data_IF_131493556922
#
_entry.id   IF_131493556922
#
_cell.length_a   1.000
_cell.length_b   1.000
_cell.length_c   1.000
_cell.angle_alpha   90.00
_cell.angle_beta   90.00
_cell.angle_gamma   90.00
#
_symmetry.space_group_name_H-M   'P 1'
#
loop_
_entity.id
_entity.type
_entity.pdbx_description
1 polymer ?
#
# COMPACT_ATOMS: atom_id res chain seq x y z
N UNK A 1 25.36 -5.57 26.69
CA UNK A 1 25.88 -5.97 25.22
C UNK A 1 24.02 -7.26 24.58
N UNK A 2 23.95 -7.86 25.49
CA UNK A 2 22.38 -8.00 24.73
C UNK A 2 21.39 -7.74 24.51
N UNK A 3 20.77 -6.79 24.97
CA UNK A 3 19.94 -5.49 25.01
C UNK A 3 19.96 -4.88 23.11
N UNK A 4 21.28 -4.17 22.96
CA UNK A 4 21.77 -3.81 22.22
C UNK A 4 21.40 -5.00 20.57
N UNK A 5 21.86 -6.25 21.07
CA UNK A 5 21.89 -7.11 19.85
C UNK A 5 20.45 -7.55 19.60
N UNK A 6 19.24 -7.55 20.95
CA UNK A 6 18.05 -8.04 20.33
C UNK A 6 17.73 -6.95 19.86
N UNK A 7 17.87 -5.88 19.89
CA UNK A 7 16.72 -4.46 19.28
C UNK A 7 17.54 -4.08 18.17
N UNK A 8 19.03 -4.73 17.67
CA UNK A 8 19.23 -4.43 16.27
C UNK A 8 18.97 -5.78 15.83
N UNK A 9 18.48 -7.18 16.30
CA UNK A 9 17.85 -8.38 15.37
C UNK A 9 16.04 -8.03 15.55
N UNK A 10 16.09 -7.85 16.46
CA UNK A 10 14.43 -7.40 16.24
C UNK A 10 13.85 -6.07 15.35
N UNK A 11 14.87 -5.04 14.78
CA UNK A 11 14.93 -4.44 13.70
C UNK A 11 14.91 -4.82 12.33
N UNK A 12 16.07 -5.77 12.23
CA UNK A 12 16.43 -7.07 10.92
C UNK A 12 15.22 -7.66 10.49
N UNK A 13 14.55 -8.17 11.86
CA UNK A 13 13.36 -9.17 11.21
C UNK A 13 12.57 -8.58 11.05
N UNK A 14 11.86 -7.15 11.50
CA UNK A 14 10.68 -6.50 11.25
C UNK A 14 11.08 -5.86 10.02
N UNK A 15 12.35 -5.56 9.39
CA UNK A 15 12.69 -4.84 8.23
C UNK A 15 12.81 -6.48 6.97
N UNK A 16 12.88 -7.28 7.15
CA UNK A 16 12.06 -8.60 6.08
C UNK A 16 10.92 -8.88 6.63
N UNK A 17 10.20 -8.39 7.23
CA UNK A 17 8.78 -8.78 7.40
C UNK A 17 8.65 -10.12 7.97
N UNK A 18 9.86 -10.82 9.21
CA UNK A 18 10.08 -11.83 9.72
C UNK A 18 8.94 -11.44 11.51
N UNK A 19 7.99 -10.77 10.99
CA UNK A 19 7.09 -10.22 12.52
C UNK A 19 7.46 -11.27 13.98
N UNK A 20 7.29 -12.69 13.63
CA UNK A 20 7.26 -13.02 14.84
C UNK A 20 8.92 -13.30 15.36
N UNK A 21 9.78 -13.46 14.43
CA UNK A 21 10.95 -13.35 14.94
C UNK A 21 11.21 -11.88 15.50
N UNK A 22 10.66 -11.03 15.02
CA UNK A 22 10.52 -9.00 15.60
C UNK A 22 10.26 -9.53 16.55
N UNK A 23 9.44 -9.91 16.74
CA UNK A 23 8.37 -10.18 18.17
C UNK A 23 9.34 -10.49 19.16
N UNK A 24 9.91 -11.85 19.42
CA UNK A 24 10.69 -12.42 20.44
C UNK A 24 11.76 -12.15 20.53
N UNK A 25 12.09 -10.99 19.56
CA UNK A 25 13.40 -10.00 20.31
C UNK A 25 13.29 -8.87 20.69
N UNK A 26 11.66 -8.19 20.54
CA UNK A 26 10.92 -6.78 21.16
C UNK A 26 10.52 -7.29 22.32
N UNK A 27 9.98 -8.13 22.00
CA UNK A 27 9.11 -8.41 24.00
C UNK A 27 9.69 -8.38 24.87
N UNK A 28 10.88 -8.71 25.28
CA UNK A 28 11.65 -8.63 26.22
C UNK A 28 12.27 -7.23 26.95
N UNK A 29 11.60 -6.38 25.74
CA UNK A 29 11.74 -4.20 26.67
C UNK A 29 10.79 -4.26 27.19
N UNK A 30 9.70 -4.98 27.14
CA UNK A 30 8.09 -4.60 28.07
C UNK A 30 8.33 -5.26 29.24
N UNK A 31 8.77 -4.54 30.35
CA UNK A 31 8.24 -5.23 31.35
C UNK A 31 7.25 -6.05 31.98
N UNK A 32 7.06 -7.39 32.00
CA UNK A 32 5.73 -8.34 32.55
C UNK A 32 5.00 -7.55 32.64
N UNK A 33 4.46 -6.94 33.86
CA UNK A 33 3.89 -5.98 34.65
C UNK A 33 3.15 -4.89 33.85
N UNK A 34 3.82 -4.34 33.06
CA UNK A 34 3.74 -3.42 31.87
C UNK A 34 2.53 -3.80 30.84
N UNK A 35 1.44 -4.37 31.14
CA UNK A 35 0.29 -4.97 30.25
C UNK A 35 -0.11 -3.94 29.36
N UNK A 36 -0.16 -2.90 29.50
CA UNK A 36 -0.32 -1.46 28.48
C UNK A 36 0.42 -1.62 27.77
N UNK A 37 1.94 -1.32 27.56
CA UNK A 37 2.78 -1.23 26.64
C UNK A 37 3.23 -2.81 25.86
N UNK A 38 2.61 -3.48 26.43
CA UNK A 38 2.79 -5.10 25.93
C UNK A 38 1.40 -4.99 25.05
N UNK A 39 -0.05 -4.95 25.49
CA UNK A 39 -0.55 -5.09 24.75
C UNK A 39 -0.23 -4.02 23.51
N UNK A 40 -0.24 -2.50 23.66
CA UNK A 40 0.08 -1.74 22.17
C UNK A 40 1.32 -2.40 21.78
N UNK A 41 1.98 -2.93 22.08
CA UNK A 41 3.04 -3.82 21.01
C UNK A 41 2.53 -4.66 20.32
N UNK A 42 1.78 -5.77 21.07
CA UNK A 42 0.68 -6.79 20.11
C UNK A 42 0.00 -6.28 19.07
N UNK A 43 -0.38 -4.92 19.00
CA UNK A 43 -1.66 -4.40 18.69
C UNK A 43 -1.00 -3.82 16.98
N UNK A 44 0.35 -3.15 17.49
CA UNK A 44 1.34 -2.44 16.17
C UNK A 44 2.08 -3.38 15.54
N UNK A 45 2.29 -4.88 16.16
CA UNK A 45 2.76 -6.13 15.30
C UNK A 45 1.83 -6.80 14.41
N UNK A 46 0.53 -6.90 15.07
CA UNK A 46 -1.02 -7.10 14.04
C UNK A 46 -1.06 -6.04 13.39
N UNK A 47 -0.59 -5.09 13.03
CA UNK A 47 -1.19 -3.59 12.07
C UNK A 47 0.08 -4.04 11.39
N UNK A 48 1.31 -4.27 11.54
CA UNK A 48 2.68 -4.59 10.49
C UNK A 48 2.37 -6.07 10.00
N UNK A 49 1.72 -6.98 10.44
CA UNK A 49 1.29 -8.08 9.82
C UNK A 49 0.30 -7.64 8.63
N UNK A 50 -0.89 -7.03 8.82
CA UNK A 50 -2.03 -6.61 8.15
C UNK A 50 -1.46 -6.38 6.84
N UNK A 51 -0.77 -5.08 7.15
CA UNK A 51 0.24 -4.10 6.19
C UNK A 51 1.08 -4.83 5.55
N UNK A 52 1.31 -6.36 5.81
CA UNK A 52 2.48 -6.85 4.55
C UNK A 52 1.29 -7.77 4.02
N UNK A 53 0.53 -8.52 4.45
CA UNK A 53 -0.38 -9.01 3.74
C UNK A 53 -0.61 -8.70 2.25
N UNK A 54 -0.75 -6.94 2.51
CA UNK A 54 -1.33 -6.95 0.70
C UNK A 54 -0.74 -7.00 -0.49
N UNK A 55 -1.08 -7.36 -1.21
CA UNK A 55 -0.13 -7.42 -2.89
C UNK A 55 -0.04 -7.03 -3.84
N UNK A 56 1.18 -6.55 -4.22
CA UNK A 56 1.09 -5.49 -5.28
C UNK A 56 -0.04 -5.84 -6.78
N UNK A 57 0.08 -6.74 -6.99
CA UNK A 57 -0.93 -7.84 -8.01
C UNK A 57 -1.80 -7.83 -7.79
N UNK A 58 -2.80 -8.31 -6.32
CA UNK A 58 -4.06 -7.62 -6.36
C UNK A 58 -4.51 -6.32 -6.46
N UNK A 59 -3.45 -5.17 -6.31
CA UNK A 59 -3.96 -3.80 -6.33
C UNK A 59 -3.99 -3.72 -8.30
N UNK A 60 -3.07 -4.14 -9.21
CA UNK A 60 -3.07 -4.14 -10.31
C UNK A 60 -3.77 -5.17 -11.30
N UNK A 61 -4.57 -6.28 -10.28
CA UNK A 61 -6.40 -6.97 -10.91
C UNK A 61 -6.86 -6.42 -10.56
N UNK A 62 -7.23 -5.48 -9.54
CA UNK A 62 -8.06 -4.44 -8.88
C UNK A 62 -8.41 -3.48 -10.10
N UNK A 63 -7.39 -2.59 -10.40
CA UNK A 63 -7.47 -1.44 -11.31
C UNK A 63 -7.71 -2.03 -12.69
N UNK A 64 -7.10 -3.31 -13.08
CA UNK A 64 -7.52 -4.07 -14.15
C UNK A 64 -9.33 -4.08 -14.17
N UNK A 65 -9.51 -4.67 -13.54
CA UNK A 65 -11.40 -4.25 -13.28
C UNK A 65 -12.11 -2.48 -13.47
N UNK A 66 -11.10 -2.07 -12.44
CA UNK A 66 -11.87 -0.80 -12.10
C UNK A 66 -10.92 0.47 -12.13
N UNK A 67 -10.67 1.30 -12.99
CA UNK A 67 -9.73 2.24 -13.01
C UNK A 67 -9.38 2.96 -11.21
N UNK A 68 -8.16 2.96 -11.12
CA UNK A 68 -8.30 3.05 -9.63
C UNK A 68 -8.74 2.73 -8.14
N UNK A 69 -9.18 1.61 -8.51
CA UNK A 69 -9.51 0.52 -7.49
C UNK A 69 -8.49 -0.30 -6.88
N UNK A 70 -7.13 -0.62 -7.16
CA UNK A 70 -5.99 -1.00 -6.79
C UNK A 70 -5.30 0.28 -6.06
N UNK A 71 -5.83 1.90 -5.97
CA UNK A 71 -5.40 2.89 -5.18
C UNK A 71 -5.76 2.96 -4.09
N UNK A 72 -7.60 2.67 -3.69
CA UNK A 72 -8.18 2.66 -2.90
C UNK A 72 -7.79 1.52 -2.28
N UNK A 73 -7.42 0.25 -2.49
CA UNK A 73 -6.71 -0.87 -1.93
C UNK A 73 -5.43 -0.53 -1.26
N UNK A 74 -4.57 0.07 -2.13
CA UNK A 74 -3.44 0.63 -1.24
C UNK A 74 -3.52 2.01 -0.30
N UNK A 75 -5.12 2.01 0.05
CA UNK A 75 -5.39 2.95 0.95
C UNK A 75 -5.17 5.05 0.41
N UNK A 76 -4.73 5.03 -1.04
CA UNK A 76 -4.43 6.14 -1.65
C UNK A 76 -6.01 6.58 -2.41
N UNK A 77 -6.72 7.13 -1.82
CA UNK A 77 -7.93 7.61 -2.17
C UNK A 77 -7.91 8.68 -3.03
N UNK A 78 -7.38 9.83 -3.04
CA UNK A 78 -6.65 10.73 -3.75
C UNK A 78 -6.51 10.41 -5.23
N UNK A 79 -5.49 9.50 -5.25
CA UNK A 79 -4.89 8.90 -6.89
C UNK A 79 -6.00 7.81 -7.25
N UNK A 80 -6.80 7.13 -6.27
CA UNK A 80 -8.23 6.70 -6.91
C UNK A 80 -9.09 7.16 -7.37
N UNK A 81 -9.54 8.47 -6.87
CA UNK A 81 -10.17 9.30 -7.37
C UNK A 81 -9.95 10.18 -8.50
N UNK A 82 -8.73 10.24 -9.01
CA UNK A 82 -7.88 11.00 -9.99
C UNK A 82 -7.71 9.93 -11.00
N UNK A 83 -7.49 8.61 -11.17
CA UNK A 83 -7.61 7.53 -11.90
C UNK A 83 -9.01 7.24 -12.38
N UNK A 84 -9.81 7.34 -11.27
CA UNK A 84 -11.54 6.80 -12.07
C UNK A 84 -11.84 7.85 -12.95
N UNK A 85 -11.84 9.61 -12.50
CA UNK A 85 -12.17 10.42 -13.19
C UNK A 85 -11.56 10.58 -14.44
N UNK A 86 -10.44 10.46 -14.63
CA UNK A 86 -9.54 10.31 -15.55
C UNK A 86 -10.28 9.03 -16.87
N UNK A 87 -10.28 8.17 -16.46
CA UNK A 87 -10.54 7.05 -17.23
C UNK A 87 -12.21 7.27 -17.54
N UNK A 88 -12.96 7.85 -16.70
CA UNK A 88 -14.20 8.07 -17.21
C UNK A 88 -14.81 8.92 -18.19
N UNK A 89 -13.83 10.35 -18.18
CA UNK A 89 -13.69 11.38 -19.30
C UNK A 89 -13.05 10.86 -20.51
N UNK A 90 -12.06 10.21 -20.55
CA UNK A 90 -11.31 9.57 -21.79
C UNK A 90 -12.79 8.27 -22.34
N UNK A 91 -13.06 7.80 -21.70
CA UNK A 91 -14.23 6.76 -21.72
C UNK A 91 -15.57 7.39 -22.61
N UNK A 92 -15.81 8.81 -21.90
CA UNK A 92 -17.31 9.52 -22.13
C UNK A 92 -16.63 10.17 -23.91
N UNK A 93 -15.08 10.33 -23.67
CA UNK A 93 -14.72 11.07 -24.84
C UNK A 93 -14.38 10.37 -26.14
N UNK A 94 -14.02 8.77 -25.45
CA UNK A 94 -14.46 8.17 -27.09
C UNK A 94 -15.56 7.82 -27.49
N UNK A 95 -16.64 7.69 -26.63
CA UNK A 95 -18.19 7.39 -27.48
C UNK A 95 -18.48 8.88 -27.73
N UNK A 96 -18.62 9.95 -27.41
CA UNK A 96 -18.57 10.73 -27.79
C UNK A 96 -18.36 11.49 -29.10
N UNK A 97 -17.30 11.40 -29.62
CA UNK A 97 -16.69 11.29 -30.78
C UNK A 97 -16.38 9.86 -31.65
N UNK A 98 -16.78 8.45 -31.01
CA UNK A 98 -17.45 7.67 -32.04
C UNK A 98 -18.88 8.15 -32.58
N UNK A 99 -19.54 8.72 -31.94
CA UNK A 99 -20.84 8.69 -32.27
C UNK A 99 -20.92 10.58 -32.92
N UNK A 100 -20.50 11.02 -32.99
CA UNK A 100 -19.84 12.59 -33.41
C UNK A 100 -19.20 12.34 -35.21
N UNK A 101 -18.53 11.49 -35.05
CA UNK A 101 -17.73 10.72 -36.35
C UNK A 101 -17.40 9.89 -36.71
N UNK A 102 -16.78 8.99 -36.96
CA UNK A 102 -16.24 7.50 -37.30
C UNK A 102 -15.87 7.17 -36.04
N UNK A 103 -16.12 5.75 -35.85
CA UNK A 103 -15.17 4.92 -34.48
C UNK A 103 -13.60 4.92 -34.93
N UNK A 104 -13.28 5.43 -36.17
CA UNK A 104 -11.71 5.19 -36.56
C UNK A 104 -11.07 6.75 -35.91
N UNK A 105 -11.82 7.63 -36.08
CA UNK A 105 -11.67 8.86 -35.32
C UNK A 105 -11.13 8.74 -34.16
N UNK A 106 -12.37 8.05 -33.33
CA UNK A 106 -12.53 7.93 -32.16
C UNK A 106 -11.31 7.69 -31.66
N UNK A 107 -10.93 6.41 -32.16
CA UNK A 107 -9.76 4.80 -32.42
C UNK A 107 -8.52 6.32 -32.01
N UNK A 108 -8.45 6.62 -33.20
CA UNK A 108 -6.83 7.15 -33.57
C UNK A 108 -6.65 8.58 -32.40
N UNK A 109 -7.48 9.42 -32.28
CA UNK A 109 -7.21 10.56 -30.83
C UNK A 109 -7.95 9.86 -29.50
N UNK A 110 -8.22 9.07 -29.46
CA UNK A 110 -8.91 8.85 -27.64
C UNK A 110 -7.81 7.51 -27.09
N UNK A 111 -7.89 6.68 -28.26
CA UNK A 111 -7.15 5.35 -27.71
C UNK A 111 -5.62 5.43 -27.06
N UNK A 112 -4.58 6.40 -28.01
CA UNK A 112 -3.36 6.30 -26.96
C UNK A 112 -3.40 6.97 -25.69
N UNK A 113 -4.26 7.64 -25.31
CA UNK A 113 -4.49 8.00 -23.97
C UNK A 113 -5.12 7.22 -23.07
N UNK A 114 -6.34 6.52 -23.56
CA UNK A 114 -6.47 5.43 -22.93
C UNK A 114 -5.32 4.48 -22.32
N UNK A 115 -4.70 3.84 -23.30
CA UNK A 115 -3.75 2.98 -22.69
C UNK A 115 -3.01 3.65 -21.94
N UNK A 116 -2.18 4.59 -22.02
CA UNK A 116 -1.43 5.79 -21.58
C UNK A 116 -2.22 6.11 -20.14
N UNK A 117 -3.31 5.99 -19.41
CA UNK A 117 -3.62 6.41 -18.07
C UNK A 117 -4.38 5.59 -17.70
N UNK A 118 -4.97 4.33 -18.49
CA UNK A 118 -5.59 3.15 -18.04
C UNK A 118 -4.49 1.98 -17.52
N UNK A 119 -3.51 1.76 -18.66
CA UNK A 119 -2.42 1.18 -18.31
C UNK A 119 -1.47 1.60 -17.35
N UNK A 120 -0.88 2.94 -17.31
CA UNK A 120 -0.39 3.17 -16.65
C UNK A 120 -0.66 2.90 -15.28
N UNK A 121 -2.09 3.64 -14.79
CA UNK A 121 -2.83 3.60 -13.47
C UNK A 121 -2.81 2.20 -13.05
N UNK A 122 -3.23 0.72 -13.87
CA UNK A 122 -2.64 -0.48 -13.39
C UNK A 122 -1.52 -0.04 -13.07
N UNK A 123 -0.52 -0.47 -13.24
CA UNK A 123 0.97 -0.79 -12.79
C UNK A 123 1.21 0.39 -12.21
N UNK A 124 1.16 1.35 -11.74
CA UNK A 124 0.87 2.40 -10.51
C UNK A 124 0.47 2.05 -9.61
N UNK A 125 -0.55 1.43 -9.51
CA UNK A 125 -1.80 1.05 -8.29
C UNK A 125 -0.82 -0.16 -7.68
N UNK A 126 -0.03 -0.99 -8.21
CA UNK A 126 1.11 -1.92 -7.93
C UNK A 126 2.12 -0.74 -6.65
N UNK A 127 2.77 -0.17 -7.33
CA UNK A 127 3.53 0.85 -6.92
C UNK A 127 3.45 1.36 -6.17
N UNK A 128 2.41 2.33 -6.06
CA UNK A 128 1.74 2.60 -4.83
C UNK A 128 1.29 2.14 -3.39
N UNK A 129 0.81 0.60 -3.71
CA UNK A 129 0.92 -0.28 -2.43
C UNK A 129 1.98 -0.46 -1.64
N UNK A 130 3.27 -0.25 -2.75
CA UNK A 130 4.43 -0.92 -2.59
C UNK A 130 4.89 0.28 -1.23
N UNK A 131 5.06 1.28 -2.08
CA UNK A 131 5.52 2.47 -1.03
C UNK A 131 4.30 2.73 0.31
N UNK A 132 2.94 2.67 0.15
CA UNK A 132 2.29 2.93 1.02
C UNK A 132 2.45 1.87 2.39
N UNK A 133 2.63 0.62 1.84
CA UNK A 133 3.69 -0.44 2.45
C UNK A 133 4.53 0.02 3.17
N UNK A 134 5.64 0.30 2.95
CA UNK A 134 6.85 0.67 3.47
C UNK A 134 6.23 1.85 4.44
N UNK A 135 5.78 2.95 3.88
CA UNK A 135 5.72 4.27 4.75
C UNK A 135 4.57 3.52 6.09
N UNK A 136 4.03 2.80 6.14
CA UNK A 136 2.99 2.51 7.06
C UNK A 136 3.92 1.38 8.03
N UNK A 137 4.30 0.81 7.37
CA UNK A 137 5.50 -0.52 8.46
C UNK A 137 6.69 0.74 9.20
N UNK A 138 7.44 1.35 8.20
CA UNK A 138 7.85 2.59 8.90
C UNK A 138 7.50 3.15 10.18
N UNK A 139 6.17 3.92 9.80
CA UNK A 139 5.38 4.35 10.89
C UNK A 139 4.86 3.48 12.13
N UNK A 140 4.85 2.54 11.87
CA UNK A 140 4.55 1.36 13.03
C UNK A 140 6.32 0.56 13.66
N UNK A 141 6.77 0.75 13.37
CA UNK A 141 8.11 0.51 13.43
C UNK A 141 8.68 1.61 14.29
N UNK A 142 8.53 2.71 14.11
CA UNK A 142 8.58 3.84 14.62
C UNK A 142 8.11 3.92 15.93
N UNK A 143 6.59 4.13 16.26
CA UNK A 143 5.81 3.51 17.33
C UNK A 143 6.51 2.57 18.11
N UNK A 144 7.04 1.52 17.78
CA UNK A 144 7.35 0.34 18.71
C UNK A 144 8.55 0.52 19.53
N UNK A 145 9.57 1.45 18.41
CA UNK A 145 10.71 1.97 19.12
C UNK A 145 10.42 3.56 20.40
N UNK A 146 9.36 4.00 19.72
CA UNK A 146 9.28 5.08 21.22
C UNK A 146 8.33 4.44 22.16
N UNK A 147 7.67 3.62 21.83
CA UNK A 147 7.15 2.76 22.83
C UNK A 147 8.59 1.34 24.12
N UNK A 148 9.56 1.18 23.57
CA UNK A 148 10.60 0.77 24.22
C UNK A 148 11.55 1.75 24.59
N UNK A 149 11.96 2.94 24.47
CA UNK A 149 12.60 4.09 24.96
C UNK A 149 11.84 5.08 26.26
N UNK A 150 10.43 4.64 26.70
CA UNK A 150 9.79 5.14 27.59
C UNK A 150 10.35 4.37 29.08
#
# INVERSE_FOLDING_TARGET
>A
WMDRKRLYLGAAHFGIHEFQLAREDLLPFFAPEDLKGRAEFERLMRQAERVSRKSPKTARILSMILPGAGQFYAGDIKNGINSLLLNALLGYWFVATGISYTFLDAAATVTPWLFRYYGGGIRRAGEILEKKKEERLRKVFRKVLEQIQK
#
